data_IF_089032060977
#
_entry.id   IF_089032060977
#
_cell.length_a   1.000
_cell.length_b   1.000
_cell.length_c   1.000
_cell.angle_alpha   90.00
_cell.angle_beta   90.00
_cell.angle_gamma   90.00
#
_symmetry.space_group_name_H-M   'P 1'
#
loop_
_entity.id
_entity.type
_entity.pdbx_description
1 polymer ?
#
# COMPACT_ATOMS: atom_id res chain seq x y z
N UNK A 1 29.83 46.43 76.89
CA UNK A 1 30.18 46.37 74.89
C UNK A 1 28.89 46.14 75.02
N UNK A 2 28.07 46.61 73.98
CA UNK A 2 28.63 48.05 73.06
C UNK A 2 27.37 48.89 72.80
N UNK A 3 27.86 50.43 73.19
CA UNK A 3 27.10 51.21 72.46
C UNK A 3 26.05 51.46 71.63
N UNK A 4 24.94 52.45 71.79
CA UNK A 4 24.69 53.82 70.83
C UNK A 4 24.26 53.31 69.56
N UNK A 5 23.17 53.98 69.16
CA UNK A 5 22.33 55.11 68.93
C UNK A 5 21.37 54.90 68.06
N UNK A 6 20.07 55.44 68.52
CA UNK A 6 19.27 56.99 68.59
C UNK A 6 18.66 56.81 66.77
N UNK A 7 17.13 57.45 67.29
CA UNK A 7 16.34 58.75 66.43
C UNK A 7 16.13 57.86 65.12
N UNK A 8 14.60 58.37 64.65
CA UNK A 8 13.44 59.03 64.76
C UNK A 8 12.57 58.73 64.23
N UNK A 9 11.05 59.50 64.66
CA UNK A 9 9.96 59.93 63.57
C UNK A 9 9.57 59.88 62.25
N UNK A 10 8.52 59.79 61.07
CA UNK A 10 7.15 59.93 61.64
C UNK A 10 6.80 59.02 60.45
N UNK A 11 5.35 58.42 60.13
CA UNK A 11 4.35 59.00 60.76
C UNK A 11 3.13 59.01 59.16
N UNK A 12 1.96 58.48 59.97
CA UNK A 12 0.96 58.61 59.03
C UNK A 12 0.87 58.46 57.89
N UNK A 13 -0.66 57.48 56.81
CA UNK A 13 -1.71 57.16 57.46
C UNK A 13 -2.36 56.21 56.35
N UNK A 14 -3.40 55.35 56.74
CA UNK A 14 -4.47 55.22 55.91
C UNK A 14 -4.95 53.92 55.49
N UNK A 15 -5.75 52.85 56.13
CA UNK A 15 -5.96 51.91 55.56
C UNK A 15 -6.44 52.46 53.48
N UNK A 16 -6.61 51.44 53.05
CA UNK A 16 -7.88 50.22 52.01
C UNK A 16 -7.37 48.84 52.09
N UNK A 17 -8.13 47.90 52.48
CA UNK A 17 -8.35 46.66 52.01
C UNK A 17 -8.81 46.61 50.31
N UNK A 18 -7.95 45.85 49.95
CA UNK A 18 -8.38 46.11 48.24
C UNK A 18 -7.68 44.77 47.82
N UNK A 19 -8.93 43.61 48.07
CA UNK A 19 -8.94 42.14 47.13
C UNK A 19 -8.80 42.22 45.85
N UNK A 20 -7.66 42.21 45.10
CA UNK A 20 -7.59 42.07 43.94
C UNK A 20 -8.02 40.66 43.40
N UNK A 21 -9.82 40.89 43.32
CA UNK A 21 -9.99 39.97 42.37
C UNK A 21 -9.77 40.19 41.05
N UNK A 22 -8.39 39.80 40.33
CA UNK A 22 -8.48 40.22 38.78
C UNK A 22 -8.88 38.87 38.05
N UNK A 23 -9.63 38.77 37.40
CA UNK A 23 -10.25 38.57 36.29
C UNK A 23 -10.00 37.13 35.84
N UNK A 24 -10.04 36.10 35.59
CA UNK A 24 -10.06 34.66 35.01
C UNK A 24 -11.63 35.36 34.10
N UNK A 25 -11.13 35.76 32.92
CA UNK A 25 -11.84 35.44 32.05
C UNK A 25 -12.06 34.19 31.75
N UNK A 26 -13.32 34.08 31.82
CA UNK A 26 -14.40 32.62 31.65
C UNK A 26 -14.50 32.65 30.40
N UNK A 27 -13.47 31.81 29.70
CA UNK A 27 -13.36 31.72 28.19
C UNK A 27 -14.90 30.57 27.82
N UNK A 28 -15.83 31.42 27.03
CA UNK A 28 -16.52 31.02 26.86
C UNK A 28 -16.71 29.30 26.37
N UNK A 29 -17.35 28.44 26.98
CA UNK A 29 -17.07 27.00 26.41
C UNK A 29 -17.72 27.18 25.00
N UNK A 30 -16.69 26.82 24.82
CA UNK A 30 -17.33 26.55 22.45
C UNK A 30 -18.28 25.67 22.66
N UNK A 31 -19.67 26.54 22.18
CA UNK A 31 -20.63 25.11 21.85
C UNK A 31 -20.08 24.78 21.02
N UNK A 32 -19.45 23.23 21.49
CA UNK A 32 -19.88 22.27 20.22
C UNK A 32 -21.04 22.77 19.67
N UNK A 33 -20.73 23.28 18.20
CA UNK A 33 -22.04 23.50 16.97
C UNK A 33 -22.02 21.82 16.91
N UNK A 34 -23.15 21.30 17.10
CA UNK A 34 -23.82 19.96 16.81
C UNK A 34 -24.14 20.30 15.55
N UNK A 35 -23.29 19.88 14.15
CA UNK A 35 -23.74 20.29 12.91
C UNK A 35 -25.32 19.63 12.81
N UNK A 36 -26.87 20.56 12.81
CA UNK A 36 -27.80 20.25 12.99
C UNK A 36 -28.46 19.87 11.23
N UNK A 37 -27.69 18.72 10.75
CA UNK A 37 -28.22 18.46 9.57
C UNK A 37 -27.64 16.98 9.22
N UNK A 38 -28.39 16.31 8.31
CA UNK A 38 -27.78 15.06 7.73
C UNK A 38 -27.02 15.20 6.64
N UNK A 39 -25.44 14.69 7.27
CA UNK A 39 -24.50 15.06 6.46
C UNK A 39 -24.99 14.74 4.99
N UNK A 40 -24.22 15.86 4.13
CA UNK A 40 -24.61 15.35 2.18
C UNK A 40 -22.92 15.02 2.55
N UNK A 41 -23.31 13.90 1.97
CA UNK A 41 -21.57 13.29 0.83
C UNK A 41 -21.17 14.51 -0.06
N UNK A 42 -20.19 14.76 -0.18
CA UNK A 42 -19.65 15.75 -0.88
C UNK A 42 -18.11 15.66 -1.16
N UNK A 43 -17.77 15.92 -2.33
CA UNK A 43 -16.41 16.19 -2.60
C UNK A 43 -15.43 16.87 -1.81
N UNK A 44 -14.59 16.66 -0.86
CA UNK A 44 -14.13 17.14 -0.04
C UNK A 44 -12.44 18.16 -0.96
N UNK A 45 -12.03 17.60 -2.28
CA UNK A 45 -11.23 18.11 -2.47
C UNK A 45 -11.72 18.97 -3.73
N UNK A 46 -10.62 19.71 -4.19
CA UNK A 46 -11.17 20.53 -5.29
C UNK A 46 -9.52 20.02 -6.37
N UNK A 47 -9.75 20.48 -7.38
CA UNK A 47 -8.44 20.09 -8.41
C UNK A 47 -7.31 20.84 -8.09
N UNK A 48 -7.14 21.96 -6.89
CA UNK A 48 -5.96 22.59 -6.99
C UNK A 48 -5.19 21.98 -5.60
N UNK A 49 -6.29 21.79 -4.87
CA UNK A 49 -5.96 21.04 -3.45
C UNK A 49 -5.46 19.27 -3.51
N UNK A 50 -6.02 18.65 -4.60
CA UNK A 50 -5.07 17.54 -5.01
C UNK A 50 -3.89 17.56 -5.71
N UNK A 51 -3.58 18.69 -6.41
CA UNK A 51 -2.39 19.04 -7.45
C UNK A 51 -1.37 19.15 -5.66
N UNK A 52 -2.06 19.83 -5.12
CA UNK A 52 -1.18 20.32 -3.62
C UNK A 52 -0.50 19.08 -2.70
N UNK A 53 -1.53 18.48 -2.43
CA UNK A 53 -1.26 16.88 -2.16
C UNK A 53 -0.54 16.23 -2.68
N UNK A 54 -0.66 15.64 -4.13
CA UNK A 54 0.11 15.16 -4.65
C UNK A 54 1.46 15.67 -4.84
N UNK A 55 2.08 17.00 -4.89
CA UNK A 55 3.06 17.52 -5.49
C UNK A 55 3.85 17.64 -3.89
N UNK A 56 3.63 17.59 -2.69
CA UNK A 56 3.72 17.08 -1.38
C UNK A 56 4.16 15.47 -1.31
N UNK A 57 3.22 14.72 -1.84
CA UNK A 57 3.59 13.16 -1.89
C UNK A 57 4.93 13.17 -2.46
N UNK A 58 4.96 13.54 -3.70
CA UNK A 58 6.18 13.16 -4.84
C UNK A 58 7.11 14.05 -4.27
N UNK A 59 7.42 15.15 -3.43
CA UNK A 59 8.45 15.91 -2.81
C UNK A 59 8.81 14.99 -1.17
N UNK A 60 7.94 14.66 -0.53
CA UNK A 60 8.35 13.34 0.51
C UNK A 60 8.94 12.17 -0.04
N UNK A 61 8.33 12.04 -0.95
CA UNK A 61 9.08 10.25 -1.66
C UNK A 61 10.25 10.50 -2.42
N UNK A 62 10.52 11.50 -2.77
CA UNK A 62 11.62 11.81 -3.78
C UNK A 62 13.10 11.74 -2.59
N UNK A 63 12.24 12.64 -1.10
CA UNK A 63 13.59 12.68 -0.36
C UNK A 63 13.76 11.41 0.55
N UNK A 64 12.10 10.44 0.91
CA UNK A 64 12.39 9.07 1.40
C UNK A 64 13.22 7.74 0.39
N UNK A 65 12.80 8.34 -1.24
CA UNK A 65 13.79 7.42 -2.31
C UNK A 65 15.43 7.84 -2.16
N UNK A 66 15.52 8.81 -2.38
CA UNK A 66 17.04 9.04 -2.00
C UNK A 66 17.57 8.25 -1.54
N UNK A 67 17.53 8.68 0.29
CA UNK A 67 17.88 8.02 1.24
C UNK A 67 17.73 6.95 1.55
N UNK A 68 16.99 5.89 0.82
CA UNK A 68 16.49 4.95 1.05
C UNK A 68 15.10 4.24 2.30
N UNK A 69 14.54 5.58 3.12
CA UNK A 69 14.45 5.75 4.32
C UNK A 69 13.07 5.42 4.82
N UNK A 70 12.83 4.18 5.32
CA UNK A 70 11.27 3.86 5.18
C UNK A 70 10.66 4.72 6.14
N UNK A 71 11.17 5.24 7.75
CA UNK A 71 10.87 6.52 8.54
C UNK A 71 9.83 7.63 7.88
N UNK A 72 10.69 8.00 6.79
CA UNK A 72 10.61 9.31 5.66
C UNK A 72 8.93 9.37 5.26
N UNK A 73 8.64 7.56 5.08
CA UNK A 73 7.36 7.85 4.10
C UNK A 73 5.94 8.19 5.07
N UNK A 74 6.29 8.10 6.51
CA UNK A 74 5.37 8.78 6.96
C UNK A 74 4.15 10.01 6.56
N UNK A 75 5.32 10.56 5.98
CA UNK A 75 4.47 11.87 5.69
C UNK A 75 3.82 12.12 4.36
N UNK A 76 4.21 10.67 3.35
CA UNK A 76 3.53 10.93 2.17
C UNK A 76 2.83 9.44 1.91
N UNK A 77 3.09 8.72 2.79
CA UNK A 77 2.09 7.09 2.66
C UNK A 77 1.89 6.48 3.67
N UNK A 78 0.58 5.63 3.59
CA UNK A 78 0.31 4.99 4.97
C UNK A 78 -0.07 3.44 4.10
N UNK A 79 -0.45 2.21 5.16
CA UNK A 79 -1.02 0.89 4.46
C UNK A 79 -0.41 0.38 3.91
N UNK A 80 -0.30 -0.31 3.14
CA UNK A 80 0.19 -1.27 2.08
C UNK A 80 1.51 -0.39 1.11
N UNK A 81 1.09 0.85 0.57
CA UNK A 81 2.33 1.69 -0.32
C UNK A 81 3.47 1.89 0.71
N UNK A 82 2.98 2.43 2.04
CA UNK A 82 4.03 2.38 3.05
C UNK A 82 4.70 0.95 3.44
N UNK A 83 4.28 -0.28 3.02
CA UNK A 83 5.00 -1.70 3.33
C UNK A 83 5.48 -1.56 2.25
N UNK A 84 5.30 -1.34 1.28
CA UNK A 84 5.91 -2.08 -0.01
C UNK A 84 6.90 -1.53 -0.55
N UNK A 85 6.64 0.10 -0.41
CA UNK A 85 7.97 0.80 -0.28
C UNK A 85 9.39 1.23 0.65
N UNK A 86 8.90 0.66 2.06
CA UNK A 86 9.67 0.21 2.94
C UNK A 86 10.93 -0.90 2.28
N UNK A 87 9.51 -2.30 1.71
CA UNK A 87 10.50 -3.66 1.25
C UNK A 87 11.47 -2.95 -0.18
N UNK A 88 11.31 -2.39 -0.86
CA UNK A 88 11.60 -1.62 -1.56
C UNK A 88 13.20 -1.47 -1.56
N UNK A 89 13.37 -0.71 -0.12
CA UNK A 89 14.13 0.56 0.12
C UNK A 89 15.28 -0.87 0.71
N UNK A 90 14.56 -1.71 1.57
CA UNK A 90 15.44 -2.73 2.30
C UNK A 90 15.69 -4.06 1.37
N UNK A 91 15.10 -4.12 0.18
CA UNK A 91 15.74 -4.40 -0.69
C UNK A 91 17.10 -4.20 -1.54
N UNK A 92 16.56 -2.67 -2.02
CA UNK A 92 17.84 -1.98 -2.80
C UNK A 92 19.26 -1.40 -1.84
N UNK A 93 19.21 -1.62 -0.62
CA UNK A 93 19.84 -1.76 0.14
C UNK A 93 20.43 -3.20 0.39
N UNK A 94 19.88 -4.30 0.63
CA UNK A 94 20.57 -5.53 0.93
C UNK A 94 21.37 -5.99 -0.78
N UNK A 95 20.75 -5.72 -1.86
CA UNK A 95 21.44 -6.12 -3.06
C UNK A 95 22.20 -5.09 -4.00
N UNK A 96 22.08 -3.91 -3.51
CA UNK A 96 22.59 -2.68 -4.46
C UNK A 96 21.99 -2.17 -5.58
N UNK A 97 20.31 -3.26 -5.74
CA UNK A 97 19.77 -3.19 -6.91
C UNK A 97 18.79 -1.98 -6.79
N UNK A 98 19.18 -0.66 -7.37
CA UNK A 98 18.33 0.24 -6.89
C UNK A 98 16.59 0.48 -8.17
N UNK A 99 16.78 -0.78 -9.10
CA UNK A 99 15.78 -0.54 -9.73
C UNK A 99 14.79 -0.90 -9.80
N UNK A 100 14.72 -1.74 -8.30
CA UNK A 100 13.59 -2.51 -7.63
C UNK A 100 12.42 -1.29 -6.74
N UNK A 101 13.24 0.28 -6.37
CA UNK A 101 12.39 1.33 -6.33
C UNK A 101 11.86 1.95 -7.06
N UNK A 102 10.38 1.25 -7.33
CA UNK A 102 9.87 2.51 -8.18
C UNK A 102 9.45 3.52 -8.72
N UNK A 103 9.63 4.43 -9.73
CA UNK A 103 9.07 5.59 -9.94
C UNK A 103 7.69 5.86 -10.04
N UNK A 104 6.89 6.40 -9.07
CA UNK A 104 5.85 6.55 -8.83
C UNK A 104 5.41 8.21 -9.37
N UNK A 105 5.10 8.49 -10.61
CA UNK A 105 4.43 9.41 -11.21
C UNK A 105 3.33 10.71 -10.48
N UNK A 106 3.12 11.63 -10.06
CA UNK A 106 2.42 12.34 -9.51
C UNK A 106 1.68 13.24 -10.14
N UNK A 107 1.99 13.79 -11.85
CA UNK A 107 1.48 14.30 -12.68
C UNK A 107 -0.17 14.11 -12.77
N UNK A 108 -1.11 14.51 -12.12
CA UNK A 108 -2.05 14.54 -12.78
C UNK A 108 -2.61 14.59 -14.33
N UNK A 109 -3.40 13.82 -14.58
CA UNK A 109 -4.20 13.91 -15.94
C UNK A 109 -5.59 13.85 -15.65
N UNK A 110 -6.18 12.62 -14.66
CA UNK A 110 -7.59 12.96 -14.08
C UNK A 110 -7.30 12.43 -12.92
N UNK A 111 -9.00 12.48 -11.95
CA UNK A 111 -9.07 11.83 -10.69
C UNK A 111 -10.26 12.81 -10.22
N UNK A 112 -10.83 12.02 -9.13
CA UNK A 112 -11.37 12.71 -7.83
C UNK A 112 -11.91 11.74 -6.94
N UNK A 113 -12.57 12.34 -5.74
CA UNK A 113 -12.50 11.94 -4.65
C UNK A 113 -14.10 11.27 -4.27
N UNK A 114 -14.23 10.41 -3.44
CA UNK A 114 -14.93 9.98 -2.94
C UNK A 114 -16.34 10.52 -1.88
N UNK A 115 -17.12 10.13 -2.50
CA UNK A 115 -18.29 10.82 -1.47
C UNK A 115 -18.54 10.18 -0.21
N UNK A 116 -18.32 10.90 1.36
CA UNK A 116 -18.05 10.01 2.13
C UNK A 116 -18.21 11.28 3.33
N UNK A 117 -18.95 10.36 4.63
CA UNK A 117 -19.89 11.44 5.43
C UNK A 117 -18.99 11.49 6.84
N UNK A 118 -17.91 10.20 6.44
CA UNK A 118 -16.81 9.97 7.69
C UNK A 118 -15.24 9.88 7.40
N UNK A 119 -15.21 9.19 8.04
CA UNK A 119 -13.74 8.88 7.78
C UNK A 119 -13.66 7.54 7.84
N UNK A 120 -12.04 7.15 7.44
CA UNK A 120 -11.36 8.05 6.11
C UNK A 120 -11.83 8.19 5.10
N UNK A 121 -11.43 8.95 4.23
CA UNK A 121 -11.76 9.49 2.97
C UNK A 121 -10.76 9.26 2.27
N UNK A 122 -11.78 8.57 0.90
CA UNK A 122 -10.58 8.18 -0.23
C UNK A 122 -10.66 9.13 -1.52
N UNK A 123 -9.53 9.18 -1.79
CA UNK A 123 -9.96 9.79 -3.33
C UNK A 123 -8.66 9.09 -4.45
N UNK A 124 -9.14 9.20 -5.46
CA UNK A 124 -8.25 8.15 -6.40
C UNK A 124 -7.89 9.32 -7.83
N UNK A 125 -6.56 8.94 -8.10
CA UNK A 125 -6.12 9.15 -9.03
C UNK A 125 -5.18 8.90 -10.61
N UNK A 126 -5.39 9.47 -11.73
CA UNK A 126 -4.48 8.53 -12.47
C UNK A 126 -3.47 9.98 -13.10
N UNK A 127 -1.97 9.08 -12.93
CA UNK A 127 -1.14 10.42 -13.26
C UNK A 127 -0.12 9.63 -14.82
N UNK A 128 0.07 10.22 -14.98
CA UNK A 128 0.71 9.52 -17.05
C UNK A 128 2.08 10.44 -16.53
N UNK A 129 2.91 9.95 -17.26
CA UNK A 129 4.48 10.67 -18.17
C UNK A 129 4.05 9.78 -19.26
N UNK A 130 4.95 10.56 -20.15
CA UNK A 130 5.22 9.28 -21.39
C UNK A 130 5.87 8.34 -21.77
N UNK A 131 5.89 7.74 -20.61
CA UNK A 131 6.67 6.23 -20.52
C UNK A 131 6.20 5.21 -19.26
N UNK A 132 5.36 6.10 -18.17
CA UNK A 132 5.03 5.46 -17.43
C UNK A 132 3.21 6.10 -17.10
N UNK A 133 2.69 4.78 -16.56
CA UNK A 133 0.92 5.42 -15.61
C UNK A 133 1.31 4.97 -14.30
N UNK A 134 0.72 6.04 -13.29
CA UNK A 134 0.35 5.46 -12.10
C UNK A 134 -0.86 5.77 -11.61
N UNK A 135 -1.70 4.84 -11.16
CA UNK A 135 -2.90 5.36 -10.61
C UNK A 135 -2.91 4.76 -8.96
N UNK A 136 -3.57 5.61 -8.48
CA UNK A 136 -3.23 6.11 -6.69
C UNK A 136 -3.99 5.97 -6.12
N UNK A 137 -4.23 5.74 -5.14
CA UNK A 137 -5.51 5.67 -4.23
C UNK A 137 -4.87 6.57 -2.72
N UNK A 138 -5.66 7.68 -2.09
CA UNK A 138 -5.57 8.71 -1.21
C UNK A 138 -6.29 7.99 -0.35
N UNK A 139 -6.22 8.14 0.95
CA UNK A 139 -6.19 8.24 2.15
C UNK A 139 -6.28 9.45 3.41
N UNK A 140 -7.22 9.99 3.63
CA UNK A 140 -7.02 10.21 5.28
C UNK A 140 -8.12 10.19 6.04
N UNK A 141 -7.29 9.53 7.05
CA UNK A 141 -7.77 8.89 8.32
C UNK A 141 -8.76 10.02 9.27
N UNK A 142 -8.42 11.28 9.44
CA UNK A 142 -8.91 12.15 10.12
C UNK A 142 -8.99 13.79 9.81
N UNK A 143 -10.04 14.37 10.19
CA UNK A 143 -10.36 16.04 9.67
C UNK A 143 -8.94 16.81 9.62
N UNK A 144 -8.04 16.10 10.45
CA UNK A 144 -6.55 17.24 10.63
C UNK A 144 -5.16 15.86 10.14
N UNK A 145 -5.88 15.58 9.39
CA UNK A 145 -4.28 14.20 8.85
C UNK A 145 -4.11 14.52 7.41
N UNK A 146 -3.12 15.03 6.83
CA UNK A 146 -3.13 14.86 5.60
C UNK A 146 -3.43 13.83 4.84
N UNK A 147 -4.05 13.78 3.30
CA UNK A 147 -4.13 12.93 2.47
C UNK A 147 -2.77 11.78 2.02
N UNK A 148 -2.58 10.69 2.32
CA UNK A 148 -1.49 9.49 2.21
C UNK A 148 -1.82 8.21 1.37
N UNK A 149 -1.16 8.18 0.23
CA UNK A 149 -0.71 7.27 -0.56
C UNK A 149 -0.85 5.91 0.35
N UNK A 150 -2.26 5.50 -0.23
CA UNK A 150 -2.41 4.51 0.51
C UNK A 150 -2.01 2.96 -0.51
N UNK A 151 -2.64 3.30 -1.44
CA UNK A 151 -2.23 2.33 -2.70
C UNK A 151 -1.78 3.02 -4.10
N UNK A 152 -0.65 2.05 -4.55
CA UNK A 152 -0.13 2.40 -5.72
C UNK A 152 0.01 1.16 -6.25
N UNK A 153 0.19 1.25 -8.26
CA UNK A 153 0.74 0.58 -8.95
C UNK A 153 1.35 1.73 -10.47
N UNK A 154 1.34 0.58 -10.61
CA UNK A 154 2.06 0.74 -12.33
C UNK A 154 0.95 0.05 -13.27
N UNK A 155 0.42 1.35 -14.19
CA UNK A 155 -0.74 0.73 -14.69
C UNK A 155 0.04 0.03 -16.25
N UNK A 156 -0.91 -1.22 -16.41
CA UNK A 156 0.01 -1.89 -18.01
C UNK A 156 -0.83 -1.47 -18.53
N UNK A 157 0.40 -0.60 -19.79
CA UNK A 157 0.37 0.76 -20.80
C UNK A 157 -0.55 0.16 -22.03
N UNK A 158 -1.42 -1.01 -22.36
CA UNK A 158 -2.36 -1.41 -23.27
C UNK A 158 -3.98 -1.07 -22.13
N UNK A 159 -4.13 -0.86 -21.19
CA UNK A 159 -5.55 0.23 -20.58
C UNK A 159 -5.76 1.02 -20.69
N UNK A 160 -5.30 1.87 -21.54
CA UNK A 160 -5.99 3.49 -21.73
C UNK A 160 -7.25 3.81 -21.63
N UNK A 161 -8.27 3.30 -20.84
CA UNK A 161 -9.12 4.47 -20.38
C UNK A 161 -9.95 3.97 -18.73
N UNK A 162 -9.66 4.86 -17.93
CA UNK A 162 -10.27 4.22 -16.43
C UNK A 162 -11.55 5.24 -16.50
N UNK A 163 -13.04 4.71 -16.85
CA UNK A 163 -14.23 5.88 -16.96
C UNK A 163 -14.78 6.51 -15.77
N UNK A 164 -14.11 5.59 -14.00
CA UNK A 164 -13.79 6.44 -13.30
C UNK A 164 -13.32 7.73 -12.63
N UNK A 165 -12.31 8.22 -13.37
CA UNK A 165 -11.31 8.90 -13.17
C UNK A 165 -11.60 10.20 -14.27
N UNK A 166 -12.50 10.69 -15.19
CA UNK A 166 -13.27 11.67 -15.40
C UNK A 166 -13.30 12.61 -14.19
N UNK A 167 -12.96 14.24 -14.49
CA UNK A 167 -13.15 15.36 -13.78
C UNK A 167 -14.61 15.71 -13.53
N UNK A 168 -15.62 15.18 -14.35
CA UNK A 168 -16.95 15.36 -13.53
C UNK A 168 -17.28 14.34 -12.97
N UNK A 169 -17.16 12.72 -13.68
CA UNK A 169 -17.73 11.89 -13.02
C UNK A 169 -17.61 11.42 -11.47
N UNK A 170 -15.66 11.88 -10.88
CA UNK A 170 -15.51 11.62 -9.56
C UNK A 170 -16.25 12.54 -8.60
N UNK A 171 -16.98 13.15 -9.08
CA UNK A 171 -17.56 14.22 -7.52
C UNK A 171 -19.10 13.37 -7.23
N UNK A 172 -19.62 12.39 -8.19
CA UNK A 172 -20.29 11.57 -7.76
C UNK A 172 -20.30 10.14 -7.46
N UNK A 173 -18.68 10.26 -7.17
CA UNK A 173 -18.10 8.35 -7.21
C UNK A 173 -18.86 8.53 -5.31
N UNK A 174 -19.01 7.59 -5.19
CA UNK A 174 -18.53 6.51 -3.26
C UNK A 174 -17.15 5.97 -3.49
N UNK A 175 -17.50 5.71 -2.30
CA UNK A 175 -16.24 4.84 -1.95
C UNK A 175 -16.73 3.50 -2.16
N UNK A 176 -15.24 2.89 -3.00
CA UNK A 176 -16.06 1.18 -2.74
C UNK A 176 -15.77 0.74 -1.31
N UNK A 177 -16.20 -0.43 -0.76
CA UNK A 177 -16.03 -1.72 0.05
C UNK A 177 -15.75 -3.07 -0.39
N UNK A 178 -15.25 -4.14 0.28
CA UNK A 178 -15.37 -5.37 -0.18
C UNK A 178 -16.62 -6.02 -0.88
N UNK A 179 -17.95 -5.40 -0.73
CA UNK A 179 -19.39 -5.98 -0.89
C UNK A 179 -19.57 -4.87 -1.66
N UNK A 180 -19.14 -3.74 -1.95
CA UNK A 180 -19.83 -2.87 -3.17
C UNK A 180 -20.57 -3.30 -4.30
N UNK A 181 -22.08 -3.13 -4.39
CA UNK A 181 -22.91 -3.84 -5.25
C UNK A 181 -23.23 -2.73 -6.49
N UNK A 182 -23.56 -3.56 -7.78
CA UNK A 182 -24.37 -3.14 -9.09
C UNK A 182 -23.19 -2.98 -9.60
N UNK A 183 -22.35 -3.79 -9.19
CA UNK A 183 -20.88 -4.11 -10.30
C UNK A 183 -20.90 -5.39 -10.51
N UNK A 184 -20.38 -5.94 -12.15
CA UNK A 184 -20.69 -7.21 -12.88
C UNK A 184 -20.17 -8.43 -11.82
N UNK A 185 -19.39 -8.39 -10.60
CA UNK A 185 -18.93 -8.78 -9.54
C UNK A 185 -18.32 -8.00 -8.23
N UNK A 186 -18.61 -8.47 -7.07
CA UNK A 186 -18.38 -7.40 -5.97
C UNK A 186 -16.34 -7.69 -5.77
N UNK A 187 -15.95 -6.97 -5.66
CA UNK A 187 -14.50 -6.33 -5.23
C UNK A 187 -14.10 -7.44 -4.51
N UNK A 188 -14.43 -8.02 -3.82
CA UNK A 188 -14.09 -9.20 -3.10
C UNK A 188 -14.17 -10.68 -4.18
N UNK A 189 -15.20 -10.71 -4.73
CA UNK A 189 -14.70 -11.88 -5.89
C UNK A 189 -14.30 -11.67 -6.96
N UNK A 190 -13.88 -9.98 -7.39
CA UNK A 190 -12.90 -10.47 -8.64
C UNK A 190 -11.52 -10.54 -8.19
N UNK A 191 -10.84 -9.84 -6.70
CA UNK A 191 -9.58 -10.35 -6.14
C UNK A 191 -9.79 -11.73 -6.22
N UNK A 192 -10.69 -12.39 -5.49
CA UNK A 192 -10.55 -14.00 -5.39
C UNK A 192 -10.66 -14.77 -6.63
N UNK A 193 -11.23 -14.31 -7.74
CA UNK A 193 -11.22 -14.50 -8.88
C UNK A 193 -9.77 -14.52 -9.74
N UNK A 194 -9.24 -13.47 -9.34
CA UNK A 194 -7.71 -12.94 -9.54
C UNK A 194 -6.69 -13.91 -9.44
N UNK A 195 -6.83 -14.23 -7.87
CA UNK A 195 -5.89 -14.52 -7.21
C UNK A 195 -5.98 -16.52 -7.59
N UNK A 196 -6.99 -16.46 -7.70
CA UNK A 196 -7.45 -18.24 -8.39
C UNK A 196 -6.84 -18.19 -10.10
N UNK A 197 -6.57 -16.82 -10.96
CA UNK A 197 -6.34 -16.89 -11.78
C UNK A 197 -4.77 -16.96 -11.68
N UNK A 198 -3.94 -16.87 -10.87
CA UNK A 198 -3.00 -16.78 -10.43
C UNK A 198 -2.18 -18.12 -10.02
N UNK A 199 -3.21 -18.82 -9.44
CA UNK A 199 -2.54 -20.30 -8.57
C UNK A 199 -2.84 -21.43 -9.47
N UNK A 200 -3.52 -20.83 -10.46
CA UNK A 200 -4.40 -21.83 -11.53
C UNK A 200 -4.34 -21.19 -13.18
N UNK A 201 -3.35 -20.90 -13.86
CA UNK A 201 -3.37 -20.51 -15.10
C UNK A 201 -4.14 -20.73 -16.45
N UNK A 202 -4.05 -22.20 -15.94
CA UNK A 202 -4.42 -23.17 -17.18
C UNK A 202 -6.52 -23.26 -16.79
N UNK A 203 -6.85 -22.90 -15.63
CA UNK A 203 -8.16 -22.96 -14.96
C UNK A 203 -9.01 -21.97 -15.93
N UNK A 204 -10.23 -22.13 -15.42
CA UNK A 204 -11.11 -21.29 -16.01
C UNK A 204 -10.53 -19.61 -15.62
N UNK A 205 -10.57 -19.19 -14.59
CA UNK A 205 -9.79 -17.79 -14.25
C UNK A 205 -8.64 -17.57 -14.81
N UNK A 206 -8.21 -18.18 -15.31
CA UNK A 206 -6.40 -18.62 -15.70
C UNK A 206 -7.10 -18.10 -17.24
N UNK A 207 -8.00 -18.52 -17.83
CA UNK A 207 -8.02 -18.14 -19.19
C UNK A 207 -8.99 -16.92 -19.19
N UNK A 208 -9.83 -16.20 -18.17
CA UNK A 208 -10.72 -15.11 -18.24
C UNK A 208 -10.00 -14.12 -18.42
N UNK A 209 -9.10 -13.78 -17.34
CA UNK A 209 -8.17 -12.82 -17.46
C UNK A 209 -6.83 -12.68 -18.84
N UNK A 210 -6.42 -11.70 -18.81
CA UNK A 210 -5.44 -11.69 -19.94
C UNK A 210 -4.16 -12.28 -19.26
N UNK A 211 -3.14 -12.18 -19.48
CA UNK A 211 -1.51 -12.56 -19.67
C UNK A 211 -0.86 -10.88 -19.08
N UNK A 212 -0.88 -10.65 -18.07
CA UNK A 212 -0.81 -9.30 -17.17
C UNK A 212 0.59 -9.88 -16.66
N UNK A 213 1.41 -8.24 -16.89
CA UNK A 213 2.48 -8.08 -16.08
C UNK A 213 2.95 -8.97 -14.88
N UNK A 214 1.55 -8.82 -13.71
CA UNK A 214 2.04 -9.56 -12.48
C UNK A 214 1.74 -11.44 -12.64
N UNK A 215 0.73 -11.18 -13.34
CA UNK A 215 0.79 -12.87 -13.81
C UNK A 215 2.14 -13.73 -14.54
N UNK A 216 2.94 -12.83 -15.40
CA UNK A 216 4.27 -13.49 -16.36
C UNK A 216 4.67 -13.63 -14.59
N UNK A 217 5.12 -12.33 -14.02
CA UNK A 217 5.89 -12.58 -13.05
C UNK A 217 5.96 -13.66 -11.85
N UNK A 218 4.42 -14.49 -11.78
CA UNK A 218 4.22 -15.12 -11.19
C UNK A 218 4.55 -16.70 -11.69
N UNK A 219 4.06 -16.47 -13.12
CA UNK A 219 4.75 -17.75 -13.57
C UNK A 219 6.28 -18.20 -13.79
N UNK A 220 7.28 -16.67 -14.34
CA UNK A 220 8.59 -16.76 -14.21
C UNK A 220 9.05 -17.18 -13.15
N UNK A 221 8.60 -16.90 -11.62
CA UNK A 221 8.85 -17.37 -10.81
C UNK A 221 8.92 -18.93 -10.37
N UNK A 222 7.57 -19.71 -10.84
CA UNK A 222 7.31 -21.30 -11.21
C UNK A 222 8.23 -21.76 -11.99
N UNK A 223 9.02 -21.08 -12.77
CA UNK A 223 9.89 -21.54 -14.30
C UNK A 223 10.98 -21.81 -13.63
N UNK A 224 11.47 -21.40 -12.48
CA UNK A 224 12.95 -21.13 -11.72
C UNK A 224 13.30 -22.55 -11.97
N UNK A 225 14.57 -22.54 -12.96
CA UNK A 225 15.21 -24.31 -13.03
C UNK A 225 16.07 -23.95 -11.89
N UNK A 226 15.96 -24.84 -11.43
CA UNK A 226 16.73 -25.77 -10.54
C UNK A 226 17.59 -27.44 -10.71
N UNK A 227 17.72 -27.45 -12.16
CA UNK A 227 18.55 -27.88 -12.95
C UNK A 227 18.14 -29.63 -12.01
N UNK A 228 17.00 -29.88 -11.69
CA UNK A 228 15.90 -31.08 -11.68
C UNK A 228 16.66 -31.23 -9.73
N UNK A 229 17.57 -30.10 -9.17
CA UNK A 229 17.83 -30.57 -7.68
C UNK A 229 16.80 -30.50 -6.69
N UNK A 230 15.58 -29.62 -7.15
CA UNK A 230 14.65 -28.92 -6.39
C UNK A 230 13.90 -28.57 -6.94
N UNK A 231 12.64 -28.12 -6.52
CA UNK A 231 11.20 -27.79 -6.92
C UNK A 231 11.09 -26.72 -6.54
N UNK A 232 10.11 -25.79 -7.27
CA UNK A 232 9.48 -24.38 -7.04
C UNK A 232 8.22 -24.29 -7.16
N UNK A 233 7.41 -23.96 -5.97
CA UNK A 233 5.85 -23.93 -5.52
C UNK A 233 5.80 -22.29 -5.67
N UNK A 234 4.52 -22.06 -6.24
CA UNK A 234 4.43 -20.58 -5.95
C UNK A 234 2.74 -20.65 -5.55
N UNK A 235 2.06 -19.95 -4.30
CA UNK A 235 1.16 -19.74 -3.60
C UNK A 235 0.33 -18.43 -3.70
N UNK A 236 -0.69 -17.76 -4.42
CA UNK A 236 -0.90 -16.54 -4.12
C UNK A 236 -2.47 -16.54 -3.35
N UNK A 237 -2.28 -15.29 -2.44
CA UNK A 237 -3.94 -15.92 -1.70
C UNK A 237 -4.06 -13.70 -1.62
N UNK A 238 -5.48 -13.92 -1.19
CA UNK A 238 -6.03 -12.19 -1.17
C UNK A 238 -5.58 -11.89 0.47
N UNK A 239 -4.66 -10.26 -0.15
CA UNK A 239 -4.53 -9.75 1.40
C UNK A 239 -5.46 -8.99 2.15
N UNK A 240 -4.91 -8.50 3.43
CA UNK A 240 -5.62 -8.38 4.38
C UNK A 240 -5.79 -6.52 4.81
N UNK A 241 -5.39 -5.72 3.52
CA UNK A 241 -5.70 -4.05 4.03
C UNK A 241 -6.88 -3.73 3.57
N UNK A 242 -7.78 -4.88 2.87
CA UNK A 242 -8.83 -4.41 2.40
C UNK A 242 -8.91 -4.07 1.17
N UNK A 243 -9.81 -2.89 0.76
CA UNK A 243 -10.38 -2.36 -0.27
C UNK A 243 -10.59 -0.76 -0.17
N UNK A 244 -9.56 -0.17 -0.97
CA UNK A 244 -10.09 1.01 -1.28
C UNK A 244 -10.67 1.83 -2.81
N UNK A 245 -11.06 2.24 -3.18
CA UNK A 245 -11.62 2.78 -4.76
C UNK A 245 -12.66 4.18 -4.54
N UNK A 246 -13.19 4.53 -5.78
CA UNK A 246 -14.03 4.87 -6.45
C UNK A 246 -14.87 4.13 -7.41
N UNK A 247 -16.51 4.17 -7.26
CA UNK A 247 -17.39 3.87 -7.46
C UNK A 247 -18.18 4.93 -8.38
N UNK A 248 -18.34 4.69 -9.44
CA UNK A 248 -19.71 5.74 -10.13
C UNK A 248 -20.80 4.52 -10.62
N UNK A 249 -22.26 4.89 -9.96
CA UNK A 249 -23.22 4.74 -10.44
C UNK A 249 -24.03 4.95 -11.75
N UNK A 250 -23.49 5.96 -12.25
CA UNK A 250 -24.46 6.91 -13.12
C UNK A 250 -24.26 6.59 -14.35
N UNK A 251 -24.86 6.51 -15.68
CA UNK A 251 -24.00 5.91 -16.83
C UNK A 251 -23.52 5.28 -17.23
N UNK A 252 -22.63 4.83 -17.84
CA UNK A 252 -21.46 3.85 -18.07
C UNK A 252 -20.48 3.36 -16.81
N UNK A 253 -20.86 4.02 -15.85
CA UNK A 253 -20.42 3.71 -14.31
C UNK A 253 -20.10 2.39 -14.00
N UNK A 254 -19.02 2.27 -13.11
CA UNK A 254 -17.83 0.80 -12.85
C UNK A 254 -17.42 1.72 -11.87
N UNK A 255 -16.68 0.94 -11.03
CA UNK A 255 -15.38 0.57 -9.90
C UNK A 255 -14.01 0.65 -10.40
N UNK A 256 -13.15 1.95 -9.76
CA UNK A 256 -11.84 2.02 -9.97
C UNK A 256 -11.68 1.24 -8.18
N UNK A 257 -10.82 -0.07 -7.89
CA UNK A 257 -10.67 -0.93 -6.92
C UNK A 257 -9.33 -1.04 -6.55
N UNK A 258 -8.96 -0.64 -5.39
CA UNK A 258 -7.37 -0.97 -5.23
C UNK A 258 -7.31 -1.70 -4.12
N UNK A 259 -6.61 -3.32 -3.95
CA UNK A 259 -6.16 -4.01 -2.78
C UNK A 259 -5.18 -4.72 -2.76
N UNK A 260 -4.79 -5.63 -2.04
CA UNK A 260 -3.89 -6.39 -2.11
C UNK A 260 -3.82 -7.83 -2.52
N UNK A 261 -2.70 -8.60 -2.32
CA UNK A 261 -2.42 -9.50 -2.72
C UNK A 261 -1.20 -10.23 -2.25
N UNK A 262 -1.03 -11.42 -1.55
CA UNK A 262 0.48 -11.74 -1.47
C UNK A 262 0.75 -13.36 -1.65
N UNK A 263 2.12 -13.30 -2.61
CA UNK A 263 2.12 -14.68 -3.28
C UNK A 263 3.75 -15.26 -2.61
N UNK A 264 3.64 -16.65 -1.93
CA UNK A 264 4.80 -17.43 -1.59
C UNK A 264 5.62 -18.01 -3.12
N UNK A 265 6.98 -17.87 -3.19
CA UNK A 265 7.75 -18.78 -3.81
C UNK A 265 8.62 -19.69 -3.02
N UNK A 266 8.08 -21.14 -2.80
CA UNK A 266 8.96 -21.87 -2.51
C UNK A 266 10.17 -22.55 -3.06
N UNK A 267 11.32 -22.69 -2.88
CA UNK A 267 12.90 -23.60 -3.14
C UNK A 267 13.13 -24.26 -2.29
N UNK A 268 12.27 -25.75 -2.66
CA UNK A 268 12.91 -26.95 -1.72
C UNK A 268 13.84 -27.50 -2.77
N UNK A 269 14.94 -27.81 -1.98
CA UNK A 269 16.00 -29.06 -2.00
C UNK A 269 14.90 -30.54 -2.83
N UNK A 270 15.55 -30.89 -3.42
CA UNK A 270 15.07 -32.32 -3.13
C UNK A 270 15.98 -33.72 -3.29
N UNK A 271 17.56 -33.18 -3.41
CA UNK A 271 18.57 -34.26 -3.76
C UNK A 271 19.52 -33.82 -2.73
N UNK A 272 19.63 -35.01 -1.73
CA UNK A 272 20.57 -35.09 -0.68
C UNK A 272 21.89 -34.83 -1.06
N UNK A 273 22.72 -34.01 -0.36
CA UNK A 273 24.47 -33.36 -0.77
C UNK A 273 24.33 -32.81 -2.00
N UNK A 274 23.07 -32.39 -3.20
CA UNK A 274 23.29 -31.16 -3.81
C UNK A 274 23.44 -29.93 -3.55
N UNK A 275 23.78 -29.08 -3.99
CA UNK A 275 24.47 -27.47 -4.01
C UNK A 275 23.10 -26.90 -4.89
N UNK A 276 22.29 -26.10 -3.72
CA UNK A 276 21.76 -24.99 -4.85
C UNK A 276 21.90 -23.71 -4.09
N UNK A 277 21.94 -22.75 -4.70
CA UNK A 277 22.16 -21.47 -4.04
C UNK A 277 21.26 -20.64 -5.26
N UNK A 278 21.16 -20.18 -4.06
CA UNK A 278 19.98 -18.57 -5.01
C UNK A 278 20.77 -16.93 -5.22
N UNK A 279 20.09 -16.40 -6.60
CA UNK A 279 20.90 -15.44 -7.04
C UNK A 279 19.98 -14.31 -6.46
N UNK A 280 20.72 -13.38 -6.55
CA UNK A 280 20.12 -11.82 -6.83
C UNK A 280 19.24 -11.60 -5.82
N UNK A 281 17.99 -10.57 -5.63
CA UNK A 281 17.40 -10.26 -4.76
C UNK A 281 17.24 -11.03 -3.41
N UNK A 282 16.82 -11.92 -3.65
CA UNK A 282 16.23 -13.20 -3.09
C UNK A 282 17.29 -13.46 -2.61
N UNK A 283 18.85 -14.02 -2.75
CA UNK A 283 19.89 -14.17 -2.02
C UNK A 283 20.51 -12.99 -0.94
N UNK A 284 20.27 -11.89 -1.69
CA UNK A 284 20.68 -10.80 -0.79
C UNK A 284 19.78 -10.50 0.42
N UNK A 285 18.70 -10.96 0.25
CA UNK A 285 17.39 -11.04 1.76
C UNK A 285 18.17 -12.29 3.14
N UNK A 286 18.20 -13.05 2.20
CA UNK A 286 19.11 -13.94 2.90
C UNK A 286 20.52 -13.30 3.38
N UNK A 287 21.19 -12.87 3.55
CA UNK A 287 22.56 -12.60 3.76
C UNK A 287 23.48 -13.77 3.74
N UNK A 288 24.57 -14.21 4.32
CA UNK A 288 25.24 -15.24 4.71
C UNK A 288 25.54 -16.24 3.94
N UNK A 289 24.72 -17.41 4.53
CA UNK A 289 24.64 -18.53 3.66
C UNK A 289 23.45 -18.54 2.36
N UNK A 290 23.68 -18.58 1.16
CA UNK A 290 22.91 -18.62 0.21
C UNK A 290 22.07 -19.54 -0.16
N UNK A 291 22.74 -20.72 0.35
CA UNK A 291 22.54 -22.40 -0.10
C UNK A 291 20.75 -22.73 0.62
N UNK A 292 20.44 -23.23 -0.56
CA UNK A 292 19.15 -23.98 0.08
C UNK A 292 19.37 -25.32 0.58
N UNK A 293 19.16 -25.30 1.89
CA UNK A 293 19.35 -26.36 2.75
C UNK A 293 18.56 -27.49 2.64
N UNK A 294 17.20 -26.81 3.26
CA UNK A 294 15.98 -27.34 2.96
C UNK A 294 14.90 -26.81 2.22
N UNK A 295 14.06 -25.92 2.60
CA UNK A 295 13.45 -25.04 2.03
C UNK A 295 13.86 -23.34 2.00
N UNK A 296 13.97 -22.75 1.12
CA UNK A 296 13.60 -21.13 0.85
C UNK A 296 12.13 -20.43 0.95
N UNK A 297 11.47 -19.68 1.20
CA UNK A 297 10.51 -19.34 0.94
C UNK A 297 10.54 -17.51 0.77
N UNK A 298 10.77 -17.31 -0.32
CA UNK A 298 10.39 -15.41 -0.17
C UNK A 298 8.89 -15.33 -0.66
N UNK A 299 8.70 -14.39 0.21
CA UNK A 299 7.39 -13.84 0.61
C UNK A 299 7.31 -12.81 -0.07
N UNK A 300 6.40 -12.14 -0.82
CA UNK A 300 5.90 -11.07 -1.83
C UNK A 300 4.68 -10.23 -1.54
N UNK A 301 4.49 -9.32 -1.33
CA UNK A 301 2.85 -8.50 -1.28
C UNK A 301 3.23 -7.89 -2.60
N UNK A 302 2.03 -7.57 -3.12
CA UNK A 302 1.74 -7.01 -4.37
C UNK A 302 0.09 -5.98 -4.09
N UNK A 303 0.24 -4.50 -4.58
CA UNK A 303 -1.06 -3.58 -4.67
C UNK A 303 -1.42 -4.02 -5.97
N UNK A 304 -2.62 -4.03 -6.25
CA UNK A 304 -3.29 -3.92 -7.62
C UNK A 304 -4.77 -3.61 -7.35
N UNK A 305 -4.33 -3.16 -8.76
CA UNK A 305 -5.60 -2.43 -9.40
C UNK A 305 -6.49 -3.26 -10.26
N UNK A 306 -8.05 -2.54 -10.02
CA UNK A 306 -9.23 -3.13 -10.76
C UNK A 306 -9.80 -2.25 -11.49
N UNK A 307 -10.42 -2.59 -12.59
CA UNK A 307 -11.41 -2.00 -12.83
C UNK A 307 -13.00 -3.03 -13.33
N UNK A 308 -14.00 -2.45 -12.61
CA UNK A 308 -14.90 -3.36 -12.34
C UNK A 308 -16.03 -2.78 -12.84
N UNK A 309 -17.04 -3.18 -13.83
CA UNK A 309 -17.64 -2.68 -14.66
C UNK A 309 -19.07 -2.43 -13.39
N UNK A 310 -19.99 -1.53 -14.27
CA UNK A 310 -21.45 -1.54 -13.56
C UNK A 310 -21.81 -2.83 -13.87
N UNK A 311 -22.96 -3.34 -13.74
CA UNK A 311 -23.60 -4.70 -13.54
C UNK A 311 -24.44 -4.02 -15.02
N UNK A 312 -24.92 -4.94 -15.91
CA UNK A 312 -25.42 -5.18 -17.06
C UNK A 312 -25.03 -4.62 -18.03
N UNK A 313 -23.47 -3.85 -17.99
CA UNK A 313 -23.01 -3.55 -19.35
C UNK A 313 -22.31 -4.04 -20.16
N UNK A 314 -22.29 -5.75 -19.71
CA UNK A 314 -21.46 -6.61 -20.83
C UNK A 314 -20.12 -6.39 -20.16
N UNK A 315 -19.49 -5.78 -20.10
CA UNK A 315 -17.70 -5.70 -19.34
C UNK A 315 -17.46 -6.66 -18.59
N UNK A 316 -15.92 -6.89 -18.57
CA UNK A 316 -15.49 -7.99 -17.61
C UNK A 316 -14.39 -7.08 -16.85
N UNK A 317 -14.37 -7.40 -15.68
CA UNK A 317 -13.23 -6.99 -14.86
C UNK A 317 -11.71 -6.91 -15.63
N UNK A 318 -11.02 -6.00 -15.11
CA UNK A 318 -9.46 -5.64 -15.94
C UNK A 318 -8.92 -5.02 -14.83
N UNK A 319 -7.54 -6.12 -14.48
CA UNK A 319 -6.40 -5.32 -14.07
C UNK A 319 -5.55 -4.55 -14.51
N UNK A 320 -5.67 -3.38 -14.12
CA UNK A 320 -5.17 -1.71 -14.72
C UNK A 320 -3.73 -1.93 -14.25
N UNK A 321 -3.12 -2.37 -13.27
CA UNK A 321 -1.56 -2.84 -12.94
C UNK A 321 -1.42 -3.17 -11.13
N UNK A 322 -0.10 -3.06 -11.45
CA UNK A 322 0.08 -4.22 -9.80
C UNK A 322 1.41 -2.95 -9.86
N UNK A 323 2.01 -3.24 -8.30
CA UNK A 323 3.26 -2.93 -7.93
C UNK A 323 3.51 -4.01 -6.81
N UNK A 324 4.95 -4.49 -6.65
CA UNK A 324 5.09 -5.62 -6.07
C UNK A 324 6.71 -5.28 -5.13
N UNK A 325 6.55 -6.20 -4.24
CA UNK A 325 8.25 -5.99 -3.62
C UNK A 325 8.38 -7.32 -2.89
N UNK A 326 9.31 -7.70 -2.74
CA UNK A 326 9.93 -8.98 -1.75
C UNK A 326 9.91 -8.45 -0.25
N UNK A 327 8.91 -8.94 -0.17
CA UNK A 327 8.49 -8.37 1.87
C UNK A 327 9.88 -9.17 2.99
N UNK A 328 10.02 -10.45 2.56
CA UNK A 328 11.08 -11.05 3.73
C UNK A 328 11.28 -12.50 2.67
N UNK A 329 12.46 -13.00 3.21
CA UNK A 329 12.97 -14.73 2.44
C UNK A 329 13.50 -15.52 4.32
N UNK A 330 12.46 -16.46 4.24
CA UNK A 330 12.71 -17.34 5.44
C UNK A 330 13.13 -18.66 5.00
N UNK A 331 14.31 -19.19 5.39
CA UNK A 331 14.57 -20.62 5.57
C UNK A 331 14.03 -21.68 6.79
N UNK A 332 14.19 -22.69 6.03
CA UNK A 332 13.89 -23.98 7.07
C UNK A 332 14.69 -25.12 6.66
N UNK A 333 15.85 -25.38 7.20
CA UNK A 333 16.79 -26.32 6.97
C UNK A 333 16.85 -27.49 7.24
N UNK A 334 15.65 -27.66 8.45
CA UNK A 334 14.93 -28.87 8.89
C UNK A 334 14.50 -29.77 7.78
N UNK A 335 13.85 -29.44 6.50
CA UNK A 335 13.52 -29.68 4.98
C UNK A 335 14.40 -30.50 4.24
N UNK A 336 15.92 -30.80 4.90
CA UNK A 336 16.62 -31.36 4.15
C UNK A 336 16.07 -32.76 3.79
N UNK A 337 16.59 -33.14 2.71
CA UNK A 337 16.29 -34.16 1.82
C UNK A 337 17.22 -35.49 2.63
N UNK A 338 15.95 -36.59 3.00
CA UNK A 338 16.67 -37.86 3.23
C UNK A 338 18.10 -38.17 2.63
N UNK A 339 19.13 -38.80 3.73
CA UNK A 339 19.94 -39.34 2.63
C UNK A 339 19.77 -40.76 2.13
N UNK A 340 20.33 -40.47 0.53
CA UNK A 340 20.17 -41.98 -0.33
C UNK A 340 20.97 -42.35 0.59
N UNK A 341 20.29 -43.89 0.89
CA UNK A 341 20.65 -45.48 0.92
C UNK A 341 21.77 -45.95 0.49
N UNK A 342 23.32 -45.20 0.94
CA UNK A 342 24.45 -46.00 -0.03
C UNK A 342 23.93 -47.28 -0.05
N UNK A 343 24.29 -47.74 -1.43
CA UNK A 343 24.12 -49.25 -1.80
C UNK A 343 24.80 -50.14 -1.48
N UNK A 344 24.34 -50.92 -0.43
CA UNK A 344 25.24 -51.90 0.60
C UNK A 344 26.16 -52.42 -0.20
N UNK A 345 27.47 -52.36 -0.27
CA UNK A 345 28.40 -53.25 -0.52
C UNK A 345 27.83 -54.83 -0.73
N UNK A 346 27.90 -55.90 -1.25
CA UNK A 346 27.65 -56.57 -1.20
C UNK A 346 28.52 -57.29 -0.97
N UNK A 347 28.28 -57.89 0.21
CA UNK A 347 29.91 -58.96 1.39
C UNK A 347 30.37 -59.84 0.03
N UNK A 348 31.62 -59.76 -0.27
CA UNK A 348 32.64 -60.81 -1.35
C UNK A 348 32.30 -62.34 -0.53
#
# INVERSE_FOLDING_TARGET
MSTRRAFLSAGSASAIALSLAACSRSQPKTAETVASGTPIAEPVLNDKQLEEILQRVQTGLAAADKEKNADKLKEAMSGPAARIRAAEYATASASGNGSVIHTMNTKIQGGGVGQTVGFPRNAAVASESDKSVSIISLEQGSARDQFKVWAWVQGFAAQASIPVLTKQSAQHAKQVTADSTGLVVTPKAALDAYVDALNHPDGENGKAFPDDNLRQKVQDARKTDLSNLGEVTVTAVPGQDGFQGLQLEEGDGGALVFTTLTYTVVYKRTVDGSDLTLQGDIAAHMGGNQKIVGTVTATYDSMVAFSIPKEGSGGKVTVLGAETALMKVDRDDSKTPAPTASASAKPS
#
